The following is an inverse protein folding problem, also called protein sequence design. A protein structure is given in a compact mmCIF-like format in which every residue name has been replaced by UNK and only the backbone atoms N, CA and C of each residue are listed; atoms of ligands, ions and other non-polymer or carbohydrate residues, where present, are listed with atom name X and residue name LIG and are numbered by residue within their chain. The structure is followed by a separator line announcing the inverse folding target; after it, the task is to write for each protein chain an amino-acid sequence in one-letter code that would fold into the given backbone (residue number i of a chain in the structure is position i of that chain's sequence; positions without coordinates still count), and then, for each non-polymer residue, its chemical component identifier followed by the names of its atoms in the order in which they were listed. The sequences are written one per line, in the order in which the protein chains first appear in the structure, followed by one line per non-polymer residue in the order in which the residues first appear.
data_IF_836059347843
#
_entry.id   IF_836059347843
#
_cell.length_a   1.000
_cell.length_b   1.000
_cell.length_c   1.000
_cell.angle_alpha   90.00
_cell.angle_beta   90.00
_cell.angle_gamma   90.00
#
_symmetry.space_group_name_H-M   'P 1'
#
loop_
_entity.id
_entity.type
_entity.pdbx_description
1 polymer ?
#
# COMPACT_ATOMS: atom_id res chain seq x y z
N UNK A 1 77.40 -13.20 -15.40
CA UNK A 1 76.61 -12.74 -14.52
C UNK A 1 75.55 -11.84 -15.55
N UNK A 2 73.86 -12.85 -16.02
CA UNK A 2 72.81 -12.53 -16.72
C UNK A 2 72.10 -10.87 -16.31
N UNK A 3 71.76 -10.49 -17.14
CA UNK A 3 70.96 -8.87 -17.38
C UNK A 3 69.68 -9.73 -17.74
N UNK A 4 69.16 -9.22 -16.39
CA UNK A 4 67.17 -9.15 -16.83
C UNK A 4 66.58 -7.65 -16.77
N UNK A 5 66.21 -7.54 -18.04
CA UNK A 5 65.14 -6.14 -17.91
C UNK A 5 64.01 -6.57 -17.53
N UNK A 6 63.01 -6.11 -16.59
CA UNK A 6 61.67 -6.00 -16.49
C UNK A 6 61.11 -4.84 -16.78
N UNK A 7 60.36 -5.17 -17.93
CA UNK A 7 59.62 -3.98 -18.38
C UNK A 7 58.35 -3.61 -17.64
N UNK A 8 58.01 -2.66 -17.13
CA UNK A 8 56.61 -2.77 -17.17
C UNK A 8 55.33 -2.44 -17.96
N UNK A 9 54.43 -3.10 -17.82
CA UNK A 9 53.45 -3.34 -18.87
C UNK A 9 52.35 -2.23 -18.67
N UNK A 10 51.80 -0.97 -18.89
CA UNK A 10 50.89 -0.43 -18.70
C UNK A 10 49.32 -0.86 -19.60
N UNK A 11 48.55 -0.96 -18.81
CA UNK A 11 47.13 -1.44 -18.93
C UNK A 11 46.66 -0.30 -19.38
N UNK A 12 45.85 -0.06 -20.49
CA UNK A 12 44.74 0.25 -21.77
C UNK A 12 43.50 0.05 -21.42
N UNK A 13 43.00 0.80 -20.24
CA UNK A 13 41.08 0.81 -20.27
C UNK A 13 41.16 0.97 -21.65
N UNK A 14 39.86 0.40 -22.61
CA UNK A 14 39.24 1.04 -23.78
C UNK A 14 38.11 1.26 -23.35
N UNK A 15 37.49 2.16 -23.41
CA UNK A 15 35.78 2.86 -23.01
C UNK A 15 35.21 3.07 -24.54
N UNK A 16 34.28 2.16 -25.01
CA UNK A 16 33.78 1.84 -25.72
C UNK A 16 32.48 2.67 -25.69
N UNK A 17 32.89 4.14 -26.31
CA UNK A 17 30.92 4.64 -26.38
C UNK A 17 30.18 4.20 -27.49
N UNK A 18 29.31 3.89 -27.12
CA UNK A 18 28.13 3.40 -27.87
C UNK A 18 27.20 5.01 -27.80
N UNK A 19 27.20 5.35 -29.68
CA UNK A 19 26.54 6.51 -30.43
C UNK A 19 25.15 6.17 -29.67
N UNK A 20 24.25 7.25 -29.20
CA UNK A 20 22.63 7.17 -29.40
C UNK A 20 22.57 7.92 -30.60
N UNK A 21 21.12 6.95 -31.32
CA UNK A 21 20.94 7.55 -32.55
C UNK A 21 19.98 9.22 -32.42
N UNK A 22 19.91 9.83 -33.12
CA UNK A 22 19.22 11.18 -33.19
C UNK A 22 17.39 10.23 -33.34
N UNK A 23 17.37 11.85 -32.61
CA UNK A 23 15.32 11.79 -32.00
C UNK A 23 15.30 12.90 -32.94
N UNK A 24 14.31 12.33 -34.51
CA UNK A 24 13.43 13.16 -35.19
C UNK A 24 12.52 13.79 -34.30
N UNK A 25 12.42 15.12 -34.19
CA UNK A 25 11.60 16.17 -33.24
C UNK A 25 10.47 16.38 -34.43
N UNK A 26 9.37 16.03 -34.45
CA UNK A 26 8.17 16.98 -34.84
C UNK A 26 6.94 15.96 -34.73
N UNK A 27 6.21 16.01 -33.51
CA UNK A 27 4.69 15.73 -33.40
C UNK A 27 4.59 16.53 -32.36
N UNK A 28 3.36 17.18 -32.48
CA UNK A 28 2.46 18.11 -31.68
C UNK A 28 2.26 18.00 -30.07
N UNK A 29 2.83 18.42 -29.46
CA UNK A 29 2.53 18.31 -27.70
C UNK A 29 1.51 19.09 -27.69
N UNK A 30 0.08 18.78 -27.88
CA UNK A 30 -1.14 19.16 -27.65
C UNK A 30 -1.41 19.19 -25.73
N UNK A 31 -1.58 20.38 -25.63
CA UNK A 31 -1.64 20.09 -24.28
C UNK A 31 -2.81 19.06 -23.71
N UNK A 32 -1.90 18.19 -22.64
CA UNK A 32 -2.84 17.20 -22.18
C UNK A 32 -4.00 18.09 -21.38
N UNK A 33 -5.43 17.79 -20.73
CA UNK A 33 -5.81 18.29 -20.13
C UNK A 33 -5.42 17.94 -19.23
N UNK A 34 -5.54 18.65 -17.93
CA UNK A 34 -5.19 18.54 -16.85
C UNK A 34 -6.29 17.82 -15.75
N UNK A 35 -5.64 16.51 -15.96
CA UNK A 35 -6.12 15.28 -14.87
C UNK A 35 -6.07 15.78 -13.54
N UNK A 36 -7.69 16.27 -12.91
CA UNK A 36 -7.37 16.48 -11.67
C UNK A 36 -6.36 15.54 -10.99
N UNK A 37 -6.00 15.93 -10.12
CA UNK A 37 -4.78 15.17 -9.13
C UNK A 37 -5.41 14.38 -8.82
N UNK A 38 -5.08 12.64 -8.94
CA UNK A 38 -5.86 11.93 -7.70
C UNK A 38 -5.19 11.89 -6.61
N UNK A 39 -6.00 11.95 -5.58
CA UNK A 39 -5.24 12.26 -4.73
C UNK A 39 -4.41 11.12 -3.77
N UNK A 40 -3.23 11.41 -3.16
CA UNK A 40 -2.47 9.85 -2.95
C UNK A 40 -3.15 9.39 -1.80
N UNK A 41 -2.86 7.92 -1.55
CA UNK A 41 -3.34 7.60 -0.39
C UNK A 41 -2.31 8.11 0.44
N UNK A 42 -3.19 8.05 2.22
CA UNK A 42 -2.40 8.81 3.30
C UNK A 42 -2.86 7.92 4.41
N UNK A 43 -1.79 7.75 5.38
CA UNK A 43 -2.46 7.28 6.62
C UNK A 43 -1.75 8.08 8.12
N UNK A 44 -3.03 7.70 8.85
CA UNK A 44 -2.97 8.09 10.46
C UNK A 44 -2.92 7.21 11.31
N UNK A 45 -2.06 6.96 11.87
CA UNK A 45 -2.41 6.05 12.92
C UNK A 45 -3.22 6.35 14.62
N UNK A 46 -4.02 7.11 14.11
CA UNK A 46 -5.45 7.59 15.18
C UNK A 46 -6.28 6.20 15.29
N UNK A 47 -7.26 6.52 16.45
CA UNK A 47 -7.76 5.40 16.60
C UNK A 47 -8.21 5.36 18.25
N UNK A 48 -9.56 4.16 18.65
CA UNK A 48 -10.08 4.56 20.24
C UNK A 48 -8.88 4.86 20.90
N UNK A 49 -8.92 5.36 22.03
CA UNK A 49 -7.87 5.28 23.38
C UNK A 49 -7.56 4.18 23.91
N UNK A 50 -8.48 3.10 23.47
CA UNK A 50 -8.32 1.57 23.61
C UNK A 50 -7.53 1.08 22.97
N UNK A 51 -7.38 1.54 21.77
CA UNK A 51 -5.72 0.82 20.93
C UNK A 51 -4.78 0.07 21.74
N UNK A 52 -4.00 0.55 22.59
CA UNK A 52 -3.33 0.86 23.09
C UNK A 52 -3.01 -1.17 23.81
N UNK A 53 -4.48 -1.48 24.24
CA UNK A 53 -4.93 -2.85 24.93
C UNK A 53 -5.02 -3.83 24.11
N UNK A 54 -5.77 -3.26 22.72
CA UNK A 54 -5.76 -4.75 21.76
C UNK A 54 -4.48 -5.44 20.84
N UNK A 55 -4.65 -6.89 21.18
CA UNK A 55 -3.82 -7.98 20.98
C UNK A 55 -3.29 -7.83 19.21
N UNK A 56 -2.00 -7.43 19.17
CA UNK A 56 -1.64 -7.12 17.38
C UNK A 56 -2.37 -8.18 16.57
N UNK A 57 -2.14 -9.57 17.59
CA UNK A 57 -2.56 -10.89 17.19
C UNK A 57 -4.02 -11.12 16.69
N UNK A 58 -5.14 -10.38 17.88
CA UNK A 58 -6.21 -9.83 17.10
C UNK A 58 -6.72 -9.30 15.62
N UNK A 59 -5.54 -8.26 15.43
CA UNK A 59 -6.04 -7.78 13.94
C UNK A 59 -5.57 -8.64 12.79
N UNK A 60 -4.38 -9.51 13.13
CA UNK A 60 -3.68 -10.22 12.26
C UNK A 60 -4.38 -11.43 11.93
N UNK A 61 -5.23 -12.20 13.26
CA UNK A 61 -6.01 -13.36 12.85
C UNK A 61 -7.39 -12.38 12.32
N UNK A 62 -8.11 -11.59 12.30
CA UNK A 62 -8.68 -10.98 11.48
C UNK A 62 -8.50 -10.85 9.86
N UNK A 63 -7.74 -10.23 10.07
CA UNK A 63 -6.61 -9.94 8.61
C UNK A 63 -6.70 -11.07 7.44
N UNK A 64 -6.52 -12.17 8.16
CA UNK A 64 -5.29 -13.12 7.62
C UNK A 64 -6.59 -14.32 7.55
N UNK A 65 -7.64 -14.89 8.76
CA UNK A 65 -8.17 -16.22 8.57
C UNK A 65 -9.71 -15.27 8.52
N UNK A 66 -10.41 -13.97 9.10
CA UNK A 66 -11.57 -13.83 8.67
C UNK A 66 -11.79 -13.37 7.15
N UNK A 67 -10.81 -12.47 6.69
CA UNK A 67 -11.12 -11.93 5.39
C UNK A 67 -11.66 -13.06 4.47
N UNK A 68 -12.80 -12.87 3.59
CA UNK A 68 -12.76 -13.61 2.10
C UNK A 68 -11.80 -13.09 1.05
N UNK A 69 -10.88 -13.96 1.27
CA UNK A 69 -9.70 -13.24 0.20
C UNK A 69 -9.67 -13.85 -0.90
N UNK A 70 -10.74 -12.67 -1.94
CA UNK A 70 -10.58 -12.90 -3.28
C UNK A 70 -11.09 -11.47 -4.00
N UNK A 71 -11.04 -11.47 -5.08
CA UNK A 71 -11.16 -10.16 -6.24
C UNK A 71 -12.88 -9.67 -6.01
N UNK A 72 -13.66 -10.43 -5.39
CA UNK A 72 -14.71 -9.83 -5.22
C UNK A 72 -15.36 -8.55 -4.55
N UNK A 73 -15.58 -7.44 -4.74
CA UNK A 73 -16.06 -6.84 -4.21
C UNK A 73 -17.15 -6.64 -2.83
N UNK A 74 -16.53 -7.26 -1.65
CA UNK A 74 -17.61 -7.99 -1.17
C UNK A 74 -18.07 -7.24 0.36
N UNK A 75 -16.55 -6.27 0.59
CA UNK A 75 -16.71 -5.30 1.26
C UNK A 75 -17.22 -3.78 1.04
N UNK A 76 -17.83 -3.00 1.74
CA UNK A 76 -18.07 -1.66 1.67
C UNK A 76 -18.40 -0.76 2.83
N UNK A 77 -18.45 0.30 2.61
CA UNK A 77 -18.80 1.53 3.97
C UNK A 77 -20.19 1.00 4.48
N UNK A 78 -21.08 1.74 5.15
CA UNK A 78 -22.03 1.67 5.90
C UNK A 78 -23.09 2.14 5.08
N UNK A 79 -23.85 1.18 4.27
CA UNK A 79 -24.96 1.88 3.19
C UNK A 79 -24.74 1.47 2.11
N UNK A 80 -23.26 1.01 1.87
CA UNK A 80 -23.09 0.70 0.34
C UNK A 80 -23.86 -0.52 -0.19
N UNK A 81 -24.53 -1.24 0.92
CA UNK A 81 -25.14 -2.33 -0.26
C UNK A 81 -24.23 -3.43 -0.52
N UNK A 82 -22.81 -3.77 0.09
CA UNK A 82 -21.96 -4.73 0.50
C UNK A 82 -22.61 -5.25 1.53
N UNK A 83 -21.91 -6.84 1.55
CA UNK A 83 -22.92 -7.33 2.58
C UNK A 83 -21.97 -7.81 4.08
N UNK A 84 -20.50 -7.10 3.39
CA UNK A 84 -19.65 -6.85 5.06
C UNK A 84 -19.01 -5.55 4.90
N UNK A 85 -19.12 -5.04 5.83
CA UNK A 85 -18.09 -3.54 6.40
C UNK A 85 -16.76 -3.83 6.36
N UNK A 86 -16.35 -5.02 7.04
CA UNK A 86 -15.37 -5.02 7.35
C UNK A 86 -14.94 -6.75 7.94
N UNK A 87 -13.85 -7.19 8.56
CA UNK A 87 -14.06 -8.33 9.99
C UNK A 87 -13.33 -7.96 11.13
N UNK A 88 -13.65 -8.72 11.68
CA UNK A 88 -12.80 -8.51 12.98
C UNK A 88 -12.75 -10.38 14.01
N UNK A 89 -12.07 -10.01 14.60
CA UNK A 89 -11.50 -10.98 15.70
C UNK A 89 -11.18 -10.31 17.39
N UNK A 90 -11.86 -11.18 18.00
CA UNK A 90 -11.61 -10.60 19.65
C UNK A 90 -11.97 -9.36 19.78
N UNK A 91 -10.88 -8.21 20.17
CA UNK A 91 -10.92 -7.11 20.18
C UNK A 91 -10.38 -5.86 19.07
N UNK A 92 -9.87 -6.47 17.94
CA UNK A 92 -9.70 -5.79 16.60
C UNK A 92 -10.63 -6.22 15.85
N UNK A 93 -10.90 -4.68 14.75
CA UNK A 93 -11.66 -4.68 13.53
C UNK A 93 -10.79 -4.40 12.61
N UNK A 94 -11.03 -4.49 11.50
CA UNK A 94 -10.37 -3.95 10.07
C UNK A 94 -11.99 -3.52 9.15
N UNK A 95 -12.36 -2.93 9.02
CA UNK A 95 -13.29 -2.10 7.86
C UNK A 95 -13.22 -0.92 7.49
N UNK A 96 -14.16 -0.75 6.63
CA UNK A 96 -14.27 0.66 5.19
C UNK A 96 -14.92 1.38 6.11
N UNK A 97 -14.58 2.85 6.28
CA UNK A 97 -15.18 3.72 6.25
C UNK A 97 -15.59 4.88 5.16
N UNK A 98 -16.42 5.79 5.36
CA UNK A 98 -16.60 7.21 4.21
C UNK A 98 -18.04 6.79 3.77
N UNK A 99 -17.83 7.04 2.42
CA UNK A 99 -18.90 7.33 1.78
C UNK A 99 -20.18 5.50 1.06
N UNK A 100 -21.19 5.74 1.06
CA UNK A 100 -21.86 4.74 0.38
C UNK A 100 -21.28 4.06 -0.82
N UNK A 101 -20.27 4.96 -1.78
CA UNK A 101 -19.35 4.85 -2.71
C UNK A 101 -17.96 3.88 -2.35
N UNK A 102 -17.87 4.00 -1.17
CA UNK A 102 -16.53 3.00 -0.39
C UNK A 102 -16.58 1.52 -0.68
N UNK A 103 -16.25 0.89 -1.40
CA UNK A 103 -16.11 -0.72 -1.43
C UNK A 103 -14.44 -1.16 -1.83
N UNK A 104 -14.49 -1.83 -1.38
CA UNK A 104 -12.80 -3.13 -1.85
C UNK A 104 -13.05 -4.30 -1.81
N UNK A 105 -12.39 -5.34 -2.31
CA UNK A 105 -12.05 -6.57 -2.53
C UNK A 105 -11.66 -6.82 -0.80
N UNK A 106 -11.63 -8.05 -0.58
CA UNK A 106 -10.78 -8.63 1.14
C UNK A 106 -8.99 -8.23 0.32
N UNK A 107 -9.17 -8.89 -0.80
CA UNK A 107 -7.73 -8.83 -1.51
C UNK A 107 -7.06 -7.46 -1.21
N UNK A 108 -7.69 -6.54 -1.31
CA UNK A 108 -7.39 -4.99 -0.98
C UNK A 108 -7.50 -4.32 0.39
N UNK A 109 -8.51 -5.20 1.35
CA UNK A 109 -8.47 -4.54 2.40
C UNK A 109 -6.49 -4.97 3.18
N UNK A 110 -6.56 -6.36 2.84
CA UNK A 110 -5.27 -7.07 3.50
C UNK A 110 -4.53 -6.26 3.08
N UNK A 111 -4.13 -5.56 1.64
CA UNK A 111 -3.63 -4.93 1.43
C UNK A 111 -2.97 -3.13 2.40
N UNK A 112 -4.52 -3.00 2.49
CA UNK A 112 -4.62 -1.86 3.18
C UNK A 112 -4.06 -1.97 4.43
N UNK A 113 -4.11 -3.20 4.99
CA UNK A 113 -3.64 -3.42 6.62
C UNK A 113 -2.51 -3.66 6.38
N UNK A 114 -1.64 -4.30 4.99
CA UNK A 114 -0.09 -3.98 5.36
C UNK A 114 0.49 -2.77 5.43
N UNK A 115 -0.52 -2.15 4.30
CA UNK A 115 0.53 -0.36 4.18
C UNK A 115 0.02 0.23 5.34
N UNK A 116 -0.91 0.01 6.22
CA UNK A 116 -1.33 0.66 7.52
C UNK A 116 0.02 0.57 8.38
N UNK A 117 0.47 -0.72 8.48
CA UNK A 117 1.74 -1.24 9.48
C UNK A 117 3.06 -0.86 9.08
N UNK A 118 2.91 -0.72 7.19
CA UNK A 118 4.32 -0.32 7.23
C UNK A 118 4.53 1.79 7.49
N UNK A 119 3.19 2.17 7.49
CA UNK A 119 3.53 3.22 7.53
C UNK A 119 3.80 3.71 9.03
N UNK A 120 3.87 2.92 10.02
CA UNK A 120 4.08 2.61 11.53
C UNK A 120 3.23 2.56 12.61
N UNK A 121 1.83 2.35 11.95
CA UNK A 121 0.49 2.42 13.10
C UNK A 121 0.68 1.30 13.59
N UNK A 122 1.44 1.26 15.08
CA UNK A 122 1.22 -0.21 15.44
C UNK A 122 0.46 -1.10 15.69
N UNK A 123 -0.82 -0.64 16.12
CA UNK A 123 -1.80 -1.33 16.79
C UNK A 123 -3.01 -0.96 15.39
N UNK A 124 -3.80 0.56 15.48
CA UNK A 124 -4.85 1.09 15.33
C UNK A 124 -3.78 1.87 13.98
N UNK A 125 -4.96 2.28 13.32
CA UNK A 125 -5.03 2.99 12.06
C UNK A 125 -5.84 3.06 10.63
N UNK A 126 -4.68 4.31 10.10
CA UNK A 126 -5.84 3.94 9.05
C UNK A 126 -5.65 4.68 7.70
N UNK A 127 -5.85 3.95 6.58
CA UNK A 127 -5.48 4.49 4.98
C UNK A 127 -6.45 5.08 4.49
N UNK A 128 -6.48 6.44 4.27
CA UNK A 128 -7.12 6.86 3.48
C UNK A 128 -6.92 6.79 1.96
N UNK A 129 -7.72 6.80 0.96
CA UNK A 129 -7.48 6.66 -0.62
C UNK A 129 -7.68 7.50 -1.24
N UNK A 130 -7.49 8.73 -0.77
CA UNK A 130 -7.54 10.29 -1.29
C UNK A 130 -9.03 10.56 -1.55
N UNK A 131 -10.39 10.04 -2.12
CA UNK A 131 -11.33 10.42 -2.24
C UNK A 131 -12.50 10.26 -1.10
N UNK A 132 -12.34 10.51 0.19
CA UNK A 132 -12.99 10.12 1.25
C UNK A 132 -13.33 9.09 1.72
N UNK A 133 -12.75 7.87 1.35
CA UNK A 133 -12.75 6.23 1.65
C UNK A 133 -11.89 5.96 2.53
N UNK A 134 -11.92 5.03 3.08
CA UNK A 134 -10.49 4.58 4.52
C UNK A 134 -10.71 3.10 4.75
N UNK A 135 -10.07 2.56 4.54
CA UNK A 135 -9.80 1.15 5.56
C UNK A 135 -9.26 1.68 7.42
N UNK A 136 -9.94 1.12 8.05
CA UNK A 136 -9.91 1.68 9.44
C UNK A 136 -9.47 0.22 10.52
N UNK A 137 -7.98 0.32 10.53
CA UNK A 137 -7.67 -0.88 11.80
C UNK A 137 -8.19 -0.10 12.84
N UNK A 138 -9.17 -0.65 13.81
CA UNK A 138 -9.92 -0.23 15.04
C UNK A 138 -10.08 -0.56 16.06
N UNK A 139 -10.54 -0.32 17.85
CA UNK A 139 -11.04 -1.81 18.58
C UNK A 139 -12.53 -1.45 18.63
N UNK A 140 -13.00 -2.88 18.33
CA UNK A 140 -14.51 -3.23 18.25
C UNK A 140 -14.41 -4.19 19.25
N UNK A 141 -15.82 -4.25 19.77
CA UNK A 141 -16.52 -5.13 20.68
C UNK A 141 -17.71 -6.01 20.51
N UNK A 142 -17.02 -7.71 20.38
CA UNK A 142 -18.29 -8.31 20.07
C UNK A 142 -18.50 -9.44 19.26
N UNK A 143 -17.26 -9.48 18.60
CA UNK A 143 -16.16 -10.33 17.83
C UNK A 143 -16.14 -11.50 18.01
N UNK A 144 -16.13 -12.69 17.92
CA UNK A 144 -15.75 -13.89 18.12
C UNK A 144 -14.26 -14.21 18.32
N UNK A 145 -13.69 -14.73 19.06
CA UNK A 145 -12.16 -15.49 19.00
C UNK A 145 -12.22 -16.51 18.03
#
# INVERSE_FOLDING_TARGET
MRFTIITSSLLLAQVSCLAAPPINTAEGFSPVPRSKLEARDSYDCNGSGLCGIIPVRDCDQAVNNRLIRNNDVNYGAPGSGRPQTGTCQGNCGIFIQGRSTCARTGNQIWYDYQDIRRNGCRICGSKHWGDGCLTTINRVTGCPN
#
